data_IF_255143209166
#
_entry.id   IF_255143209166
#
_cell.length_a   1.000
_cell.length_b   1.000
_cell.length_c   1.000
_cell.angle_alpha   90.00
_cell.angle_beta   90.00
_cell.angle_gamma   90.00
#
_symmetry.space_group_name_H-M   'P 1'
#
loop_
_entity.id
_entity.type
_entity.pdbx_description
1 polymer ?
#
# COMPACT_ATOMS: atom_id res chain seq x y z
N UNK A 1 -0.82 8.22 22.75
CA UNK A 1 -0.42 9.88 22.82
C UNK A 1 0.58 10.06 23.85
N UNK A 2 1.84 10.59 23.74
CA UNK A 2 2.67 11.02 24.60
C UNK A 2 2.75 12.47 23.99
N UNK A 3 1.80 13.51 24.67
CA UNK A 3 2.05 14.90 24.32
C UNK A 3 2.80 15.53 24.93
N UNK A 4 3.47 15.45 25.87
CA UNK A 4 4.80 15.43 26.18
C UNK A 4 6.15 15.37 26.38
N UNK A 5 6.37 14.62 25.61
CA UNK A 5 7.97 14.71 25.32
C UNK A 5 9.03 15.56 25.61
N UNK A 6 9.74 16.00 26.33
CA UNK A 6 10.52 17.01 26.17
C UNK A 6 11.83 16.48 26.44
N UNK A 7 12.67 16.42 25.75
CA UNK A 7 14.12 16.00 25.81
C UNK A 7 15.18 16.98 26.30
N UNK A 8 15.11 18.46 25.99
CA UNK A 8 15.87 18.88 26.44
C UNK A 8 15.70 19.93 27.41
N UNK A 9 14.19 20.15 27.63
CA UNK A 9 13.85 21.49 28.80
C UNK A 9 13.03 22.30 28.70
N UNK A 10 12.74 22.31 27.22
CA UNK A 10 12.68 23.53 26.85
C UNK A 10 11.27 23.64 26.06
N UNK A 11 10.31 22.71 26.28
CA UNK A 11 8.91 21.98 26.08
C UNK A 11 8.64 20.77 25.44
N UNK A 12 7.34 21.00 24.81
CA UNK A 12 7.21 19.53 24.39
C UNK A 12 7.90 19.39 22.66
N UNK A 13 8.59 18.07 22.24
CA UNK A 13 9.75 18.41 21.16
C UNK A 13 8.19 17.65 20.30
N UNK A 14 7.51 16.87 20.69
CA UNK A 14 6.65 16.41 19.39
C UNK A 14 5.50 16.99 18.87
N UNK A 15 4.61 17.75 17.83
CA UNK A 15 3.86 17.89 18.18
C UNK A 15 2.62 17.22 18.02
N UNK A 16 1.83 16.54 18.68
CA UNK A 16 0.89 15.56 18.71
C UNK A 16 -0.37 15.71 17.85
N UNK A 17 -0.96 17.53 17.43
CA UNK A 17 -1.99 17.19 16.73
C UNK A 17 -1.24 16.91 15.15
N UNK A 18 -0.26 16.55 14.93
CA UNK A 18 0.40 16.69 13.38
C UNK A 18 1.05 15.06 13.47
N UNK A 19 0.17 13.73 13.43
CA UNK A 19 0.73 12.59 13.34
C UNK A 19 0.53 12.22 11.93
N UNK A 20 1.17 11.67 11.25
CA UNK A 20 1.50 11.17 9.89
C UNK A 20 1.54 9.46 10.53
N UNK A 21 0.95 8.73 9.24
CA UNK A 21 1.43 7.40 9.26
C UNK A 21 1.97 6.90 8.28
N UNK A 22 2.86 6.28 8.00
CA UNK A 22 3.91 5.42 6.96
C UNK A 22 3.96 4.46 6.72
N UNK A 23 3.65 3.54 5.69
CA UNK A 23 3.57 1.67 6.12
C UNK A 23 3.94 1.34 4.90
N UNK A 24 4.75 0.16 4.66
CA UNK A 24 4.90 -0.24 3.43
C UNK A 24 4.62 -1.99 3.79
N UNK A 25 4.17 -2.40 2.48
CA UNK A 25 4.10 -3.82 2.46
C UNK A 25 2.95 -3.90 3.80
N UNK A 26 3.28 -5.45 4.34
CA UNK A 26 2.74 -5.60 5.66
C UNK A 26 2.46 -4.37 6.63
N UNK A 27 2.81 -3.26 6.65
CA UNK A 27 3.11 -2.52 7.30
C UNK A 27 1.77 -1.47 6.60
N UNK A 28 1.77 -1.17 5.53
CA UNK A 28 0.48 -0.63 4.59
C UNK A 28 -1.29 -1.48 5.20
N UNK A 29 -0.78 -2.88 4.37
CA UNK A 29 -1.85 -3.66 4.62
C UNK A 29 -2.54 -3.56 6.31
N UNK A 30 -1.70 -3.71 7.16
CA UNK A 30 -2.18 -3.37 8.71
C UNK A 30 -2.50 -1.99 8.99
N UNK A 31 -1.77 -0.81 8.57
CA UNK A 31 -2.07 0.63 8.43
C UNK A 31 -2.60 0.68 8.24
N UNK A 32 -3.54 0.80 6.83
CA UNK A 32 -5.02 0.91 6.72
C UNK A 32 -6.32 0.49 7.41
N UNK A 33 -6.02 -0.54 7.78
CA UNK A 33 -7.36 -0.26 8.86
C UNK A 33 -6.56 0.04 10.20
N UNK A 34 -5.48 0.24 10.23
CA UNK A 34 -5.32 1.91 11.65
C UNK A 34 -5.80 3.22 11.61
N UNK A 35 -5.18 3.43 10.15
CA UNK A 35 -5.54 4.69 9.72
C UNK A 35 -7.18 4.77 9.64
N UNK A 36 -7.82 3.71 9.12
CA UNK A 36 -9.48 3.92 9.23
C UNK A 36 -9.73 3.90 10.46
N UNK A 37 -9.48 3.30 11.25
CA UNK A 37 -10.22 3.46 13.14
C UNK A 37 -9.48 4.43 14.10
N UNK A 38 -8.21 5.15 13.61
CA UNK A 38 -7.49 5.93 14.53
C UNK A 38 -7.76 7.32 14.10
N UNK A 39 -8.90 8.14 14.83
CA UNK A 39 -9.54 9.25 14.29
C UNK A 39 -8.21 10.55 14.59
N UNK A 40 -7.21 10.31 15.31
CA UNK A 40 -6.05 11.47 15.16
C UNK A 40 -4.83 11.02 14.14
N UNK A 41 -4.98 10.21 13.54
CA UNK A 41 -4.41 9.99 12.24
C UNK A 41 -4.92 10.47 10.88
N UNK A 42 -4.55 11.37 10.73
CA UNK A 42 -5.57 12.22 9.16
C UNK A 42 -4.61 11.72 7.63
N UNK A 43 -2.86 11.88 8.09
CA UNK A 43 -2.80 11.45 6.92
C UNK A 43 -2.09 10.18 6.85
N UNK A 44 -1.81 9.43 5.73
CA UNK A 44 -0.63 8.00 6.02
C UNK A 44 -0.31 8.01 4.17
N UNK A 45 0.77 7.74 4.45
CA UNK A 45 1.68 7.12 3.14
C UNK A 45 1.56 5.75 3.04
N UNK A 46 0.74 4.93 2.40
CA UNK A 46 0.63 3.74 2.14
C UNK A 46 1.74 3.11 1.02
N UNK A 47 2.48 2.80 0.89
CA UNK A 47 3.37 2.16 -0.20
C UNK A 47 3.23 0.35 -0.51
N UNK A 48 3.20 0.07 -1.14
CA UNK A 48 2.73 -1.22 -1.95
C UNK A 48 1.74 -2.40 -1.06
N UNK A 49 0.55 -1.84 -0.81
CA UNK A 49 -0.13 -2.48 0.03
C UNK A 49 -1.23 -3.28 -1.02
N UNK A 50 -2.28 -4.50 -0.55
CA UNK A 50 -3.03 -5.07 -1.05
C UNK A 50 -4.15 -5.63 -0.33
N UNK A 51 -5.53 -5.63 -0.88
CA UNK A 51 -6.61 -6.13 0.08
C UNK A 51 -6.69 -7.58 -0.89
N UNK A 52 -7.95 -8.65 -0.04
CA UNK A 52 -8.38 -9.70 -0.66
C UNK A 52 -6.93 -10.86 -0.68
N UNK A 53 -6.99 -10.95 0.99
CA UNK A 53 -5.28 -10.95 1.44
C UNK A 53 -5.08 -12.68 0.93
N UNK A 54 -6.26 -13.57 1.17
CA UNK A 54 -6.21 -14.84 1.00
C UNK A 54 -5.45 -14.99 -0.52
N UNK A 55 -6.01 -14.73 -1.64
CA UNK A 55 -6.25 -15.19 -3.02
C UNK A 55 -4.60 -14.26 -3.52
N UNK A 56 -5.18 -12.62 -2.71
CA UNK A 56 -3.40 -12.17 -3.17
C UNK A 56 -1.86 -13.11 -2.69
N UNK A 57 -2.06 -13.92 -1.50
CA UNK A 57 -1.13 -14.37 -1.10
C UNK A 57 -0.60 -15.99 -2.46
N UNK A 58 -1.97 -16.39 -2.24
CA UNK A 58 -1.93 -17.24 -2.81
C UNK A 58 -1.26 -17.04 -4.56
N UNK A 59 -1.82 -16.06 -5.04
CA UNK A 59 -1.06 -15.50 -6.83
C UNK A 59 -0.07 -14.84 -6.58
N UNK A 60 0.90 -14.40 -5.25
CA UNK A 60 2.00 -13.89 -5.20
C UNK A 60 3.38 -14.70 -6.15
N UNK A 61 3.77 -13.84 -6.86
CA UNK A 61 5.24 -14.85 -7.47
C UNK A 61 5.79 -15.00 -6.25
N UNK A 62 6.12 -14.27 -5.41
CA UNK A 62 6.98 -14.25 -4.22
C UNK A 62 6.23 -15.54 -3.49
N UNK A 63 5.09 -15.63 -2.41
CA UNK A 63 4.89 -16.43 -1.53
C UNK A 63 3.59 -17.54 -2.70
N UNK A 64 3.25 -17.56 -3.22
CA UNK A 64 2.27 -18.58 -4.03
C UNK A 64 3.05 -19.83 -4.23
N UNK A 65 4.49 -20.02 -4.75
CA UNK A 65 4.32 -21.89 -4.97
C UNK A 65 4.89 -22.13 -3.90
N UNK A 66 5.24 -21.75 -2.52
CA UNK A 66 5.30 -22.32 -1.66
C UNK A 66 4.16 -22.30 -0.79
N UNK A 67 3.02 -21.60 -0.76
CA UNK A 67 1.88 -21.66 -0.80
C UNK A 67 1.40 -23.20 -0.74
N UNK A 68 1.22 -23.02 -2.30
CA UNK A 68 0.65 -24.21 -3.32
C UNK A 68 1.34 -25.39 -2.55
N UNK A 69 2.65 -25.80 -3.28
CA UNK A 69 3.21 -26.69 -2.64
C UNK A 69 3.24 -27.54 -1.19
N UNK A 70 3.27 -26.12 0.26
CA UNK A 70 2.62 -26.72 0.94
C UNK A 70 0.99 -27.04 1.96
N UNK A 71 0.41 -26.54 1.09
CA UNK A 71 -1.41 -27.24 0.85
C UNK A 71 -1.09 -28.45 0.11
N UNK A 72 -0.71 -28.42 -0.70
CA UNK A 72 -0.39 -30.05 -1.51
C UNK A 72 0.10 -30.78 -0.51
N UNK A 73 0.80 -30.57 0.09
CA UNK A 73 2.08 -31.97 0.56
C UNK A 73 1.08 -31.79 2.23
N UNK A 74 0.92 -31.16 2.25
CA UNK A 74 -0.08 -31.14 4.11
C UNK A 74 -1.47 -31.70 4.18
N UNK A 75 -2.10 -30.99 3.15
CA UNK A 75 -3.60 -31.09 2.71
C UNK A 75 -4.08 -31.62 1.35
N UNK A 76 -3.03 -32.15 0.78
CA UNK A 76 -3.54 -32.43 -0.68
C UNK A 76 -4.22 -31.98 -1.49
N UNK A 77 -4.48 -30.44 -0.96
CA UNK A 77 -4.91 -29.33 -1.99
C UNK A 77 -4.14 -29.14 -3.14
N UNK A 78 -5.20 -29.28 -4.21
CA UNK A 78 -4.44 -29.02 -5.62
C UNK A 78 -5.45 -27.49 -6.47
N UNK A 79 -4.39 -26.74 -6.81
CA UNK A 79 -4.98 -26.14 -7.58
C UNK A 79 -6.26 -26.02 -8.70
N UNK A 80 -7.41 -25.29 -8.81
CA UNK A 80 -8.01 -25.82 -10.09
C UNK A 80 -8.96 -26.68 -9.54
N UNK A 81 -9.22 -27.34 -7.99
CA UNK A 81 -10.11 -28.07 -7.15
C UNK A 81 -11.03 -27.22 -6.41
N UNK A 82 -12.74 -27.67 -6.30
CA UNK A 82 -13.35 -27.12 -5.69
C UNK A 82 -13.34 -26.88 -4.38
N UNK A 83 -12.39 -27.39 -3.50
CA UNK A 83 -12.03 -28.12 -2.09
C UNK A 83 -11.17 -26.95 -1.98
N UNK A 84 -9.97 -26.95 -2.78
CA UNK A 84 -8.91 -25.50 -3.20
C UNK A 84 -9.25 -24.23 -2.95
N UNK A 85 -10.34 -24.19 -3.46
CA UNK A 85 -10.90 -22.95 -3.72
C UNK A 85 -11.99 -22.76 -2.42
N UNK A 86 -12.43 -23.46 -1.75
CA UNK A 86 -13.54 -23.47 -0.82
C UNK A 86 -12.28 -23.31 0.61
N UNK A 87 -11.31 -24.07 0.67
CA UNK A 87 -10.18 -23.47 1.49
C UNK A 87 -9.75 -22.04 1.38
N UNK A 88 -9.24 -21.30 0.31
CA UNK A 88 -9.71 -20.01 -0.02
C UNK A 88 -10.32 -19.45 0.28
N UNK A 89 -11.94 -19.69 0.32
CA UNK A 89 -13.08 -18.86 1.16
C UNK A 89 -13.13 -18.74 2.63
N UNK A 90 -12.75 -19.78 2.87
CA UNK A 90 -12.75 -20.10 4.46
C UNK A 90 -11.46 -19.30 5.28
N UNK A 91 -10.65 -19.20 4.28
CA UNK A 91 -9.14 -18.39 4.66
C UNK A 91 -9.80 -16.93 4.56
N UNK A 92 -10.17 -16.36 3.35
CA UNK A 92 -11.15 -15.08 3.64
C UNK A 92 -11.39 -14.19 4.50
N UNK A 93 -12.55 -15.22 4.53
CA UNK A 93 -13.52 -15.12 5.68
C UNK A 93 -13.07 -15.11 6.91
N UNK A 94 -12.18 -15.85 7.50
CA UNK A 94 -11.33 -15.61 8.73
C UNK A 94 -10.78 -14.54 8.85
N UNK A 95 -9.90 -13.75 7.94
CA UNK A 95 -8.90 -12.99 7.54
C UNK A 95 -10.05 -11.66 7.43
N UNK A 96 -11.15 -11.65 6.87
CA UNK A 96 -11.90 -10.72 6.68
C UNK A 96 -12.04 -9.21 7.58
N UNK A 97 -11.85 -9.70 9.08
CA UNK A 97 -12.09 -8.89 10.12
C UNK A 97 -10.81 -7.79 9.95
N UNK A 98 -9.49 -8.33 9.54
CA UNK A 98 -8.23 -7.57 9.34
C UNK A 98 -8.11 -7.41 8.09
N UNK A 99 -8.91 -7.39 6.72
CA UNK A 99 -8.58 -7.49 5.66
C UNK A 99 -8.25 -5.59 5.32
N UNK A 100 -7.49 -5.11 4.72
CA UNK A 100 -7.55 -3.85 4.34
C UNK A 100 -9.04 -3.25 3.58
N UNK A 101 -9.23 -4.33 2.43
CA UNK A 101 -10.43 -4.29 1.35
C UNK A 101 -11.52 -3.47 1.69
N UNK A 102 -11.71 -4.17 3.38
CA UNK A 102 -12.76 -4.24 4.39
C UNK A 102 -13.08 -2.54 5.28
N UNK A 103 -11.79 -1.73 5.44
CA UNK A 103 -11.81 -0.56 5.69
C UNK A 103 -11.27 0.36 4.43
N UNK A 104 -11.46 0.07 3.26
CA UNK A 104 -10.51 1.12 2.43
C UNK A 104 -11.48 2.65 2.26
N UNK A 105 -12.87 2.30 2.36
CA UNK A 105 -13.99 3.19 2.74
C UNK A 105 -14.24 3.98 3.61
N UNK A 106 -13.68 3.47 4.64
CA UNK A 106 -13.47 4.01 6.03
C UNK A 106 -12.21 5.12 5.87
N UNK A 107 -11.11 4.94 4.90
CA UNK A 107 -10.24 6.03 4.46
C UNK A 107 -11.03 7.44 4.37
N UNK A 108 -12.15 7.40 3.49
CA UNK A 108 -12.32 8.45 2.79
C UNK A 108 -12.02 9.75 3.31
N UNK A 109 -12.80 10.30 4.77
CA UNK A 109 -11.84 11.20 5.17
C UNK A 109 -10.30 11.70 5.10
N UNK A 110 -9.84 10.70 5.47
CA UNK A 110 -8.19 11.04 5.65
C UNK A 110 -7.38 11.15 3.89
N UNK A 111 -6.11 12.23 4.05
CA UNK A 111 -5.39 12.14 2.77
C UNK A 111 -4.63 10.29 3.19
N UNK A 112 -4.78 10.20 1.73
CA UNK A 112 -3.72 9.18 1.52
C UNK A 112 -3.35 8.85 0.15
N UNK A 113 -2.12 8.84 -0.02
CA UNK A 113 -0.86 8.49 -0.54
C UNK A 113 -0.45 7.52 -0.86
N UNK A 114 -0.79 6.63 -1.85
CA UNK A 114 -0.69 5.42 -2.15
C UNK A 114 0.68 4.95 -3.44
N UNK A 115 1.65 4.13 -3.10
CA UNK A 115 2.87 4.23 -3.73
C UNK A 115 2.21 2.77 -4.17
N UNK A 116 2.01 2.67 -5.94
CA UNK A 116 2.49 1.22 -6.32
C UNK A 116 3.23 0.97 -7.78
N UNK A 117 3.96 -0.30 -7.64
CA UNK A 117 4.78 -0.72 -8.57
C UNK A 117 3.96 -1.51 -9.43
N UNK A 118 4.15 -0.56 -10.91
CA UNK A 118 3.53 -1.44 -12.18
C UNK A 118 4.30 -1.95 -12.67
N UNK A 119 5.84 -1.82 -12.84
CA UNK A 119 6.65 -1.87 -13.63
C UNK A 119 6.29 -1.40 -15.48
N UNK A 120 7.25 -1.42 -16.05
CA UNK A 120 7.27 -0.98 -17.25
C UNK A 120 6.84 -1.66 -18.91
N UNK A 121 6.42 -2.59 -18.58
CA UNK A 121 6.07 -3.97 -19.88
C UNK A 121 6.90 -4.64 -20.52
N UNK A 122 8.62 -3.87 -20.20
CA UNK A 122 9.47 -4.72 -20.51
C UNK A 122 10.33 -5.51 -19.75
N UNK A 123 11.12 -4.46 -19.08
CA UNK A 123 12.68 -5.33 -18.30
C UNK A 123 12.25 -4.53 -16.71
N UNK A 124 11.09 -4.35 -16.35
CA UNK A 124 10.62 -3.96 -15.20
C UNK A 124 9.64 -4.55 -14.91
N UNK A 125 9.72 -5.48 -13.71
CA UNK A 125 8.43 -6.20 -13.44
C UNK A 125 7.44 -5.33 -12.48
N UNK A 126 5.79 -5.93 -12.92
CA UNK A 126 5.31 -5.16 -11.45
C UNK A 126 5.80 -5.82 -10.31
N UNK A 127 5.03 -5.29 -9.44
CA UNK A 127 5.82 -5.89 -7.47
C UNK A 127 5.16 -7.36 -7.72
N UNK A 128 6.56 -7.85 -7.55
CA UNK A 128 6.32 -9.17 -7.09
C UNK A 128 5.87 -10.01 -5.90
N UNK A 129 5.89 -8.95 -4.75
CA UNK A 129 5.27 -10.01 -3.66
C UNK A 129 3.36 -9.51 -3.64
N UNK A 130 3.40 -8.52 -3.78
CA UNK A 130 1.91 -7.97 -3.29
C UNK A 130 1.16 -7.76 -5.10
N UNK A 131 1.02 -8.64 -5.57
CA UNK A 131 -0.19 -8.70 -6.96
C UNK A 131 -0.85 -7.43 -7.29
N UNK A 132 -0.50 -6.35 -8.27
CA UNK A 132 -1.40 -5.14 -8.72
C UNK A 132 -2.97 -5.81 -8.55
N UNK A 133 -3.12 -7.18 -9.35
CA UNK A 133 -4.52 -7.63 -9.65
C UNK A 133 -4.20 -9.36 -9.66
N UNK A 134 -5.39 -9.77 -9.12
CA UNK A 134 -5.00 -11.35 -9.45
C UNK A 134 -6.60 -11.80 -10.44
N UNK A 135 -6.64 -12.33 -11.39
CA UNK A 135 -7.38 -13.12 -12.19
C UNK A 135 -8.42 -13.80 -11.34
N UNK A 136 -9.80 -13.60 -11.38
CA UNK A 136 -10.92 -14.70 -10.72
C UNK A 136 -11.02 -13.91 -8.99
N UNK A 137 -10.45 -13.29 -9.04
CA UNK A 137 -10.18 -12.72 -7.45
C UNK A 137 -10.37 -11.03 -7.40
N UNK A 138 -11.66 -10.48 -8.07
CA UNK A 138 -11.80 -9.28 -8.30
C UNK A 138 -11.48 -8.14 -6.98
N UNK A 139 -11.57 -8.51 -5.96
CA UNK A 139 -11.00 -8.21 -4.54
C UNK A 139 -9.35 -8.16 -4.15
N UNK A 140 -9.22 -8.73 -4.86
CA UNK A 140 -7.28 -9.11 -4.41
C UNK A 140 -6.36 -8.46 -5.27
N UNK A 141 -5.57 -7.88 -4.35
CA UNK A 141 -4.28 -6.63 -5.24
C UNK A 141 -4.46 -5.54 -4.68
N UNK A 142 -3.32 -5.15 -5.43
CA UNK A 142 -3.28 -3.43 -4.93
C UNK A 142 -4.25 -2.48 -5.51
N UNK A 143 -4.75 -2.77 -6.81
CA UNK A 143 -5.45 -2.42 -7.60
C UNK A 143 -7.04 -2.20 -7.21
N UNK A 144 -7.49 -3.44 -6.62
CA UNK A 144 -9.00 -3.18 -5.56
C UNK A 144 -9.22 -2.39 -4.79
N UNK A 145 -7.75 -2.39 -3.96
CA UNK A 145 -8.07 -1.48 -2.86
C UNK A 145 -7.92 0.20 -3.06
N UNK A 146 -6.95 0.39 -4.28
CA UNK A 146 -7.19 1.65 -4.78
C UNK A 146 -8.32 1.95 -5.24
N UNK A 147 -9.17 1.08 -6.28
CA UNK A 147 -10.52 1.11 -6.33
C UNK A 147 -11.62 1.63 -5.22
N UNK A 148 -11.49 0.72 -4.01
CA UNK A 148 -12.31 0.84 -3.14
C UNK A 148 -11.75 2.15 -2.01
N UNK A 149 -10.40 2.27 -2.29
CA UNK A 149 -10.32 3.64 -1.42
C UNK A 149 -11.25 5.03 -2.60
N UNK A 150 -11.03 4.64 -3.81
CA UNK A 150 -11.65 5.97 -4.66
C UNK A 150 -10.44 6.95 -4.88
N UNK A 151 -9.19 6.11 -5.23
CA UNK A 151 -8.10 7.37 -5.12
C UNK A 151 -7.73 7.73 -6.42
N UNK A 152 -7.41 9.40 -6.99
CA UNK A 152 -6.72 9.54 -8.08
C UNK A 152 -6.02 8.39 -8.86
N UNK A 153 -5.14 8.45 -9.83
CA UNK A 153 -3.81 8.58 -10.16
C UNK A 153 -3.21 10.17 -10.32
N UNK A 154 -2.18 10.11 -9.81
CA UNK A 154 -1.47 11.17 -9.62
C UNK A 154 -0.34 10.62 -10.28
N UNK A 155 0.04 11.67 -11.57
CA UNK A 155 1.21 11.55 -12.80
C UNK A 155 2.13 12.71 -12.63
N UNK A 156 1.64 14.04 -11.79
CA UNK A 156 2.40 15.35 -11.96
C UNK A 156 2.60 15.62 -10.39
N UNK A 157 3.18 16.97 -10.21
CA UNK A 157 3.17 17.35 -8.92
C UNK A 157 1.46 17.86 -8.80
N UNK A 158 1.20 17.54 -7.77
CA UNK A 158 -0.53 18.21 -6.90
C UNK A 158 -0.28 18.93 -5.82
N UNK A 159 -1.10 20.02 -5.89
CA UNK A 159 -1.60 21.04 -4.87
C UNK A 159 -2.75 20.83 -4.82
N UNK A 160 -3.05 20.90 -3.16
CA UNK A 160 -4.72 21.23 -3.25
C UNK A 160 -5.01 21.81 -2.20
N UNK A 161 -6.36 22.17 -2.06
CA UNK A 161 -6.94 22.86 -0.44
C UNK A 161 -7.42 21.85 0.02
N UNK A 162 -7.97 20.62 -0.29
CA UNK A 162 -8.37 19.87 0.25
C UNK A 162 -7.31 18.52 0.56
N UNK A 163 -7.59 17.69 1.54
CA UNK A 163 -6.56 16.60 1.42
C UNK A 163 -6.07 15.64 0.42
N UNK A 164 -4.97 15.45 0.26
CA UNK A 164 -4.90 14.67 -1.06
C UNK A 164 -5.10 13.54 -1.12
N UNK A 165 -5.64 12.43 -1.78
CA UNK A 165 -6.08 11.38 -2.20
C UNK A 165 -5.81 10.81 -3.19
N UNK A 166 -4.63 10.33 -3.44
CA UNK A 166 -4.21 9.53 -4.80
C UNK A 166 -2.92 8.24 -4.76
N UNK A 167 -3.11 7.59 -5.88
CA UNK A 167 -1.84 6.82 -6.45
C UNK A 167 -1.06 7.25 -7.46
N UNK A 168 0.40 7.02 -7.02
CA UNK A 168 1.25 7.03 -7.91
C UNK A 168 1.75 5.82 -8.63
N UNK A 169 1.81 5.72 -9.74
CA UNK A 169 2.16 4.28 -10.33
C UNK A 169 3.56 4.33 -10.81
N UNK A 170 4.80 3.43 -9.95
CA UNK A 170 6.20 3.45 -10.57
C UNK A 170 6.01 2.45 -11.68
N UNK A 171 6.90 2.72 -12.65
CA UNK A 171 7.55 2.18 -13.94
C UNK A 171 8.76 1.76 -13.36
N UNK A 172 9.70 2.25 -12.34
CA UNK A 172 10.85 1.59 -12.13
C UNK A 172 10.53 1.49 -10.77
N UNK A 173 12.11 0.53 -10.25
CA UNK A 173 11.89 0.14 -8.48
C UNK A 173 11.28 -1.29 -8.95
N UNK A 174 10.86 -1.75 -7.36
CA UNK A 174 10.33 -3.12 -6.48
C UNK A 174 9.95 -2.82 -5.60
N UNK A 175 9.34 -4.18 -5.09
CA UNK A 175 8.38 -3.75 -3.33
C UNK A 175 9.39 -3.09 -2.43
N UNK A 176 10.38 -3.19 -2.72
CA UNK A 176 11.55 -2.57 -1.78
C UNK A 176 12.08 -0.96 -1.94
N UNK A 177 11.46 -0.47 -2.88
CA UNK A 177 12.00 0.41 -3.04
C UNK A 177 11.94 1.96 -2.52
N UNK A 178 10.42 1.91 -1.52
CA UNK A 178 10.50 2.97 -0.69
C UNK A 178 11.24 2.88 -0.04
N UNK A 179 12.30 2.22 0.64
CA UNK A 179 13.29 1.49 2.05
C UNK A 179 14.52 1.29 1.58
N UNK A 180 15.08 0.83 -0.15
CA UNK A 180 15.95 0.46 -0.50
C UNK A 180 16.21 1.07 -1.77
N UNK A 181 17.46 1.99 -2.35
CA UNK A 181 17.48 1.77 -3.40
C UNK A 181 18.27 1.09 -4.59
N UNK A 182 18.32 -0.12 -4.40
CA UNK A 182 18.87 -1.35 -5.04
C UNK A 182 18.05 -1.47 -6.30
N UNK A 183 16.87 -1.68 -6.36
CA UNK A 183 16.00 -1.65 -7.79
C UNK A 183 15.99 -0.28 -8.44
N UNK A 184 16.27 0.66 -8.16
CA UNK A 184 16.09 1.93 -9.03
C UNK A 184 16.56 2.92 -7.43
N UNK A 185 17.56 3.80 -7.77
CA UNK A 185 17.65 4.91 -6.80
C UNK A 185 16.57 5.82 -7.03
N UNK A 186 16.48 6.34 -8.44
CA UNK A 186 15.36 7.45 -8.78
C UNK A 186 13.93 7.18 -8.52
N UNK A 187 13.76 5.93 -8.26
CA UNK A 187 12.43 5.47 -7.66
C UNK A 187 12.35 5.85 -5.98
N UNK A 188 13.11 5.65 -5.70
CA UNK A 188 13.71 5.44 -3.92
C UNK A 188 13.30 7.04 -3.60
N UNK A 189 13.96 7.49 -4.55
CA UNK A 189 14.25 9.09 -3.65
C UNK A 189 12.96 9.84 -4.39
N UNK A 190 12.23 9.47 -5.47
CA UNK A 190 10.61 9.94 -6.00
C UNK A 190 9.61 9.27 -4.60
N UNK A 191 9.89 8.46 -4.35
CA UNK A 191 8.68 8.07 -3.18
C UNK A 191 9.04 8.58 -2.07
N UNK A 192 9.76 9.24 -1.44
CA UNK A 192 10.90 9.62 -0.10
C UNK A 192 10.20 10.76 -0.16
N UNK A 193 11.15 11.11 -1.32
CA UNK A 193 10.28 12.79 -1.67
C UNK A 193 9.02 13.33 -1.61
N UNK A 194 8.02 12.25 -2.46
CA UNK A 194 6.44 12.60 -2.48
C UNK A 194 5.91 12.01 -1.22
N UNK A 195 6.41 11.19 -0.28
CA UNK A 195 6.41 11.15 1.55
C UNK A 195 6.36 12.09 2.31
N UNK A 196 7.73 12.62 1.75
CA UNK A 196 8.40 13.41 2.97
C UNK A 196 7.38 15.27 2.69
N UNK A 197 6.96 15.56 1.35
CA UNK A 197 6.08 16.25 0.43
C UNK A 197 4.37 16.48 1.03
N UNK A 198 4.16 15.55 1.25
CA UNK A 198 2.62 15.07 1.98
C UNK A 198 2.78 15.45 3.25
N UNK A 199 3.26 14.74 3.89
CA UNK A 199 3.81 14.98 5.68
C UNK A 199 3.99 16.48 5.95
N UNK A 200 5.22 17.35 5.44
CA UNK A 200 5.34 18.81 5.52
C UNK A 200 4.68 19.35 5.22
N UNK A 201 3.48 19.23 3.80
CA UNK A 201 2.37 20.15 3.79
C UNK A 201 1.64 20.09 4.14
N UNK A 202 1.47 19.05 5.16
CA UNK A 202 -0.29 18.87 6.36
C UNK A 202 -1.18 18.49 5.09
N UNK A 203 -0.52 17.33 4.53
CA UNK A 203 -1.30 16.78 3.01
C UNK A 203 -1.94 17.20 2.19
N UNK A 204 -1.73 18.79 1.94
CA UNK A 204 -1.65 19.42 0.52
C UNK A 204 -1.21 19.10 -0.86
N UNK A 205 -0.13 18.63 -0.08
CA UNK A 205 1.03 18.27 -1.62
C UNK A 205 1.45 17.50 -1.75
N UNK A 206 1.67 16.80 -3.04
CA UNK A 206 2.60 15.34 -3.81
C UNK A 206 3.27 16.48 -4.68
N UNK A 207 4.58 16.52 -4.36
CA UNK A 207 5.58 16.40 -5.31
C UNK A 207 6.16 15.83 -6.19
N UNK A 208 6.29 15.67 -7.24
CA UNK A 208 7.03 15.06 -8.47
C UNK A 208 8.02 15.78 -8.53
N UNK A 209 9.58 15.23 -8.43
CA UNK A 209 10.70 15.61 -8.98
C UNK A 209 11.08 14.47 -10.49
N UNK A 210 10.76 13.56 -10.17
CA UNK A 210 11.78 12.83 -11.53
C UNK A 210 9.59 11.80 -12.06
N UNK A 211 9.52 12.69 -13.48
CA UNK A 211 8.42 11.59 -13.69
C UNK A 211 8.42 10.64 -14.40
N UNK A 212 10.38 10.36 -15.13
CA UNK A 212 10.61 9.20 -15.80
C UNK A 212 10.20 7.74 -15.26
N UNK A 213 10.37 7.93 -13.83
CA UNK A 213 10.09 6.57 -12.73
C UNK A 213 8.69 6.57 -12.61
N UNK A 214 7.82 7.34 -12.97
CA UNK A 214 6.31 7.75 -13.09
C UNK A 214 5.58 7.09 -13.83
N UNK A 215 4.54 6.31 -14.29
CA UNK A 215 3.51 5.86 -15.63
C UNK A 215 2.61 7.34 -15.46
N UNK A 216 3.07 7.75 -16.85
CA UNK A 216 2.02 9.28 -17.59
C UNK A 216 0.97 8.31 -17.88
N UNK A 217 0.09 9.50 -17.88
CA UNK A 217 -1.46 9.50 -17.95
C UNK A 217 -2.06 8.74 -18.92
#
# INVERSE_FOLDING_TARGET
KIPNIDFDGNGADFDGSRIAFTGQSLGSIVGTQFVALESTVNQAVLSVPGGGIARLLEASPTFGPRIRAGLAASAGLQPGTATYDSFFGATQQVIDSADPINYAFATAPKAILLHEVVGNGADVLPDQVIPNAVAGAPLSGTEPLIRAMALSTLSSTTLSDNPVRGVVRFVAGDHGSLLSPTASLLATMEMQGQMASVIASGDKAVLVQNSSVIRAQ
#
